data_IF_526550889778
#
_entry.id   IF_526550889778
#
_cell.length_a   1.000
_cell.length_b   1.000
_cell.length_c   1.000
_cell.angle_alpha   90.00
_cell.angle_beta   90.00
_cell.angle_gamma   90.00
#
_symmetry.space_group_name_H-M   'P 1'
#
loop_
_entity.id
_entity.type
_entity.pdbx_description
1 polymer ?
#
# COMPACT_ATOMS: atom_id res chain seq x y z
N UNK A 1 -1.93 2.50 -1.33
CA UNK A 1 -1.01 3.25 -0.67
C UNK A 1 0.25 3.61 -1.41
N UNK A 2 0.66 4.86 -1.37
CA UNK A 2 1.45 5.55 -2.33
C UNK A 2 2.92 5.13 -1.49
N UNK A 3 3.50 4.48 -2.32
CA UNK A 3 5.29 4.49 -1.85
C UNK A 3 5.73 5.24 -3.33
N UNK A 4 6.27 6.36 -2.42
CA UNK A 4 7.23 7.22 -3.03
C UNK A 4 8.44 6.97 -3.15
N UNK A 5 9.10 6.69 -4.27
CA UNK A 5 10.33 7.07 -3.79
C UNK A 5 11.40 8.23 -4.05
N UNK A 6 11.87 8.18 -2.70
CA UNK A 6 12.42 9.69 -2.03
C UNK A 6 13.53 9.64 -0.87
N UNK A 7 14.60 10.45 -1.47
CA UNK A 7 15.73 10.07 -0.68
C UNK A 7 15.58 10.34 0.82
N UNK A 8 15.97 9.52 1.54
CA UNK A 8 15.97 9.53 2.75
C UNK A 8 16.38 10.87 4.21
N UNK A 9 16.00 11.77 3.39
CA UNK A 9 16.68 13.25 4.52
C UNK A 9 15.12 14.36 5.05
N UNK A 10 14.24 14.19 4.85
CA UNK A 10 13.24 14.80 5.95
C UNK A 10 12.15 14.41 6.19
N UNK A 11 12.16 13.25 7.25
CA UNK A 11 11.44 12.15 7.91
C UNK A 11 10.43 12.95 9.03
N UNK A 12 10.40 14.52 9.25
CA UNK A 12 10.08 15.10 10.83
C UNK A 12 8.96 15.62 10.55
N UNK A 13 8.21 16.28 8.93
CA UNK A 13 7.26 16.57 8.80
C UNK A 13 6.30 16.44 7.71
N UNK A 14 6.04 15.58 7.25
CA UNK A 14 5.08 14.59 6.77
C UNK A 14 4.02 14.03 7.20
N UNK A 15 3.93 13.47 8.53
CA UNK A 15 3.32 12.77 9.30
C UNK A 15 2.05 12.79 9.53
N UNK A 16 1.75 14.81 9.97
CA UNK A 16 0.53 15.05 10.26
C UNK A 16 -0.63 15.08 9.22
N UNK A 17 -0.71 14.96 8.08
CA UNK A 17 -1.29 15.98 7.08
C UNK A 17 -1.91 14.49 5.79
N UNK A 18 -1.57 12.97 6.12
CA UNK A 18 -2.30 12.17 5.18
C UNK A 18 -3.59 11.23 5.92
N UNK A 19 -3.23 11.72 7.52
CA UNK A 19 -4.12 10.59 7.94
C UNK A 19 -5.46 10.64 7.78
N UNK A 20 -6.53 11.63 7.23
CA UNK A 20 -7.99 11.64 7.15
C UNK A 20 -8.45 11.25 6.11
N UNK A 21 -7.41 10.79 5.45
CA UNK A 21 -8.30 9.74 4.74
C UNK A 21 -9.25 7.86 4.84
N UNK A 22 -8.60 7.96 6.00
CA UNK A 22 -10.05 6.90 6.53
C UNK A 22 -9.76 6.68 7.83
N UNK A 23 -11.23 6.86 8.39
CA UNK A 23 -11.57 6.69 9.79
C UNK A 23 -10.47 5.50 10.05
N UNK A 24 -9.55 4.70 10.28
CA UNK A 24 -9.43 4.11 10.40
C UNK A 24 -9.23 3.32 12.23
N UNK A 25 -9.97 3.75 13.06
CA UNK A 25 -10.41 3.75 14.20
C UNK A 25 -12.10 3.58 14.30
N UNK A 26 -12.66 3.21 13.16
CA UNK A 26 -14.17 2.73 13.38
C UNK A 26 -13.86 1.08 13.34
N UNK A 27 -14.63 0.63 14.38
CA UNK A 27 -15.30 -0.72 14.91
C UNK A 27 -15.86 -1.62 13.85
N UNK A 28 -16.38 -0.91 13.42
CA UNK A 28 -17.78 -1.92 12.20
C UNK A 28 -17.46 -1.63 10.92
N UNK A 29 -17.73 -2.49 10.05
CA UNK A 29 -17.07 -2.38 8.49
C UNK A 29 -18.16 -1.41 7.74
N UNK A 30 -19.68 -1.13 8.43
CA UNK A 30 -20.57 -1.53 7.65
C UNK A 30 -20.84 0.15 7.68
N UNK A 31 -20.34 1.44 8.14
CA UNK A 31 -20.01 2.80 7.67
C UNK A 31 -19.43 3.45 6.37
N UNK A 32 -18.19 2.64 5.64
CA UNK A 32 -17.78 3.63 5.35
C UNK A 32 -17.84 2.82 3.93
N UNK A 33 -18.40 4.70 3.66
CA UNK A 33 -19.49 5.45 2.50
C UNK A 33 -18.23 5.35 1.53
N UNK A 34 -17.94 5.07 0.59
CA UNK A 34 -17.07 4.94 -0.78
C UNK A 34 -17.40 6.63 -1.37
N UNK A 35 -16.93 8.09 -1.36
CA UNK A 35 -17.43 8.72 -1.64
C UNK A 35 -17.10 8.85 -3.61
N UNK A 36 -18.15 8.46 -4.30
CA UNK A 36 -17.95 8.18 -5.36
C UNK A 36 -16.67 9.17 -6.52
N UNK A 37 -16.89 10.45 -5.93
CA UNK A 37 -16.38 11.39 -6.82
C UNK A 37 -14.98 11.99 -5.80
N UNK A 38 -13.86 11.24 -5.03
CA UNK A 38 -13.09 11.98 -4.52
C UNK A 38 -11.94 12.05 -5.77
N UNK A 39 -12.12 13.28 -6.41
CA UNK A 39 -10.70 13.95 -7.61
C UNK A 39 -10.08 14.29 -6.24
N UNK A 40 -8.52 13.96 -6.37
CA UNK A 40 -7.66 14.26 -4.91
C UNK A 40 -7.10 15.63 -5.77
N UNK A 41 -6.97 16.50 -5.15
CA UNK A 41 -6.58 17.60 -5.35
C UNK A 41 -5.17 17.91 -4.96
N UNK A 42 -4.17 17.54 -6.04
CA UNK A 42 -3.25 16.95 -6.43
C UNK A 42 -2.16 18.73 -6.85
N UNK A 43 -2.96 20.04 -5.84
CA UNK A 43 -1.93 21.03 -6.46
C UNK A 43 -0.80 21.14 -6.61
N UNK A 44 -0.15 20.20 -5.71
CA UNK A 44 1.55 19.97 -5.53
C UNK A 44 2.10 18.61 -6.43
N UNK A 45 1.38 18.16 -7.66
CA UNK A 45 2.52 17.48 -8.41
C UNK A 45 3.11 18.06 -9.42
N UNK A 46 2.67 18.96 -10.21
CA UNK A 46 2.94 20.07 -11.38
C UNK A 46 4.47 20.34 -10.60
N UNK A 47 4.73 20.42 -9.41
CA UNK A 47 5.98 21.22 -9.66
C UNK A 47 7.04 19.88 -9.34
N UNK A 48 6.91 18.25 -9.08
CA UNK A 48 7.76 17.50 -8.85
C UNK A 48 7.81 16.55 -10.36
N UNK A 49 6.77 16.73 -11.08
CA UNK A 49 7.58 15.82 -12.62
C UNK A 49 7.09 15.11 -12.64
N UNK A 50 5.99 14.53 -11.44
CA UNK A 50 4.82 13.02 -11.44
C UNK A 50 3.67 13.07 -12.02
N UNK A 51 3.62 11.77 -12.40
CA UNK A 51 1.95 11.62 -12.98
C UNK A 51 1.36 10.84 -12.20
N UNK A 52 -0.01 10.95 -12.06
CA UNK A 52 -0.69 9.14 -11.74
C UNK A 52 -1.41 8.35 -12.25
N UNK A 53 -0.85 7.50 -12.24
CA UNK A 53 -1.62 6.61 -13.23
C UNK A 53 -2.55 5.71 -12.57
N UNK A 54 -3.41 5.42 -13.51
CA UNK A 54 -5.08 4.54 -12.88
C UNK A 54 -4.75 2.89 -12.61
N UNK A 55 -4.63 2.59 -12.01
CA UNK A 55 -4.59 0.94 -11.22
C UNK A 55 -5.78 0.48 -10.67
N UNK A 56 -5.71 -0.77 -11.82
CA UNK A 56 -7.07 -1.75 -11.61
C UNK A 56 -7.32 -1.81 -10.02
N UNK A 57 -8.39 -1.56 -9.68
CA UNK A 57 -9.44 -1.74 -8.27
C UNK A 57 -9.47 -2.64 -7.47
N UNK A 58 -8.94 -3.70 -7.82
CA UNK A 58 -9.10 -5.07 -7.13
C UNK A 58 -8.31 -5.22 -5.55
N UNK A 59 -8.49 -6.35 -5.26
CA UNK A 59 -7.64 -6.96 -4.16
C UNK A 59 -6.03 -6.70 -4.08
N UNK A 60 -5.65 -6.69 -5.40
CA UNK A 60 -4.26 -6.74 -5.79
C UNK A 60 -3.49 -5.58 -6.42
N UNK A 61 -3.69 -4.08 -5.78
CA UNK A 61 -4.04 -2.71 -6.57
C UNK A 61 -2.54 -2.65 -6.07
N UNK A 62 -2.79 -2.91 -4.65
CA UNK A 62 -1.05 -2.72 -4.04
C UNK A 62 0.45 -3.34 -5.24
N UNK A 63 0.23 -4.55 -5.41
CA UNK A 63 1.20 -4.96 -6.32
C UNK A 63 0.87 -4.73 -7.52
N UNK A 64 -0.29 -4.31 -8.01
CA UNK A 64 -0.16 -3.90 -9.47
C UNK A 64 0.56 -2.52 -9.51
N UNK A 65 0.43 -1.62 -8.73
CA UNK A 65 1.27 -0.44 -8.55
C UNK A 65 2.42 -0.55 -8.62
N UNK A 66 2.90 -1.16 -7.71
CA UNK A 66 4.37 -1.95 -7.86
C UNK A 66 5.14 -2.55 -8.73
N UNK A 67 4.48 -3.37 -9.44
CA UNK A 67 4.69 -3.54 -10.90
C UNK A 67 4.74 -2.54 -11.81
N UNK A 68 4.01 -1.65 -11.47
CA UNK A 68 3.82 -0.77 -12.79
C UNK A 68 4.82 0.19 -12.62
N UNK A 69 5.33 0.65 -11.08
CA UNK A 69 6.38 1.36 -10.93
C UNK A 69 8.14 0.54 -11.10
N UNK A 70 7.93 -0.57 -11.02
CA UNK A 70 9.22 -1.61 -11.91
C UNK A 70 9.16 -1.68 -13.20
N UNK A 71 8.35 -1.89 -14.15
CA UNK A 71 8.36 -2.67 -15.20
C UNK A 71 7.34 -1.69 -16.11
N UNK A 72 6.78 -0.24 -16.00
CA UNK A 72 6.11 0.29 -16.39
C UNK A 72 4.53 -0.61 -16.75
N UNK A 73 4.17 -1.98 -16.33
CA UNK A 73 2.66 -2.38 -16.34
C UNK A 73 2.28 -3.05 -15.34
N UNK A 74 1.04 -3.23 -15.01
CA UNK A 74 0.71 -4.25 -13.69
C UNK A 74 0.70 -5.49 -14.07
N UNK A 75 1.07 -5.92 -15.27
CA UNK A 75 0.51 -7.34 -15.73
C UNK A 75 1.60 -8.29 -14.59
N UNK A 76 2.70 -7.57 -14.63
CA UNK A 76 4.00 -8.25 -13.56
C UNK A 76 3.59 -8.51 -11.98
N UNK A 77 2.66 -8.22 -11.67
CA UNK A 77 2.21 -8.13 -10.14
C UNK A 77 1.56 -9.51 -9.34
N UNK A 78 1.14 -10.32 -10.15
CA UNK A 78 1.29 -11.96 -9.64
C UNK A 78 2.49 -12.43 -9.03
N UNK A 79 3.46 -12.23 -10.33
CA UNK A 79 5.28 -12.55 -10.06
C UNK A 79 5.91 -12.04 -8.42
N UNK A 80 5.25 -10.95 -8.74
CA UNK A 80 5.54 -9.73 -8.02
C UNK A 80 5.21 -10.30 -6.37
N UNK A 81 4.01 -10.25 -6.35
CA UNK A 81 3.87 -10.64 -4.81
C UNK A 81 4.06 -12.05 -4.15
N UNK A 82 4.47 -13.14 -5.00
CA UNK A 82 4.92 -14.15 -4.60
C UNK A 82 6.73 -13.77 -4.36
N UNK A 83 7.28 -12.76 -4.89
CA UNK A 83 8.60 -12.61 -4.81
C UNK A 83 8.93 -12.01 -3.18
N UNK A 84 7.62 -11.26 -3.20
CA UNK A 84 7.69 -10.84 -1.84
C UNK A 84 7.21 -11.81 -0.67
N UNK A 85 6.09 -12.19 -0.76
CA UNK A 85 5.85 -13.23 0.45
C UNK A 85 7.35 -14.55 0.71
N UNK A 86 7.77 -14.64 -0.58
CA UNK A 86 8.94 -15.67 -0.11
C UNK A 86 10.41 -15.10 0.45
N UNK A 87 10.59 -13.33 0.00
CA UNK A 87 11.18 -12.74 1.02
C UNK A 87 10.92 -12.37 1.95
N UNK A 88 9.77 -12.07 2.54
CA UNK A 88 9.16 -11.78 3.70
C UNK A 88 9.09 -13.26 4.86
N UNK A 89 9.12 -14.44 4.11
CA UNK A 89 8.75 -15.95 4.87
C UNK A 89 10.64 -16.06 5.11
N UNK A 90 11.32 -15.79 4.34
CA UNK A 90 12.61 -15.73 4.75
C UNK A 90 13.81 -14.88 5.76
N UNK A 91 12.52 -14.15 6.04
CA UNK A 91 13.43 -12.46 6.97
C UNK A 91 12.34 -12.71 7.81
N UNK A 92 11.63 -13.26 8.26
CA UNK A 92 10.58 -13.78 9.30
C UNK A 92 11.03 -12.59 10.42
N UNK A 93 11.95 -12.94 11.08
CA UNK A 93 12.73 -12.15 12.71
C UNK A 93 12.83 -10.79 12.23
N UNK A 94 12.63 -10.15 10.77
CA UNK A 94 12.85 -8.68 10.82
C UNK A 94 12.01 -7.93 10.28
N UNK A 95 10.20 -8.71 10.17
CA UNK A 95 8.85 -8.10 9.39
C UNK A 95 7.90 -8.59 10.41
N UNK A 96 7.71 -9.81 11.52
CA UNK A 96 7.00 -10.37 12.28
C UNK A 96 6.12 -9.52 13.12
N UNK A 97 6.69 -8.49 13.53
CA UNK A 97 6.84 -6.98 14.67
C UNK A 97 5.46 -6.25 13.71
N UNK A 98 5.37 -6.17 12.45
CA UNK A 98 4.69 -5.49 10.98
C UNK A 98 3.78 -5.98 10.68
N UNK A 99 3.02 -7.20 11.60
CA UNK A 99 1.88 -7.88 11.07
C UNK A 99 0.70 -7.34 11.98
N UNK A 100 -0.29 -7.13 11.63
CA UNK A 100 -1.68 -6.96 12.41
C UNK A 100 -2.34 -7.86 13.06
N UNK A 101 -1.64 -8.04 14.29
CA UNK A 101 -1.62 -8.96 15.07
C UNK A 101 -3.47 -9.08 15.64
N UNK A 102 -4.35 -7.68 15.05
CA UNK A 102 -5.65 -8.16 15.42
C UNK A 102 -6.58 -8.71 14.16
N UNK A 103 -5.84 -8.66 13.16
CA UNK A 103 -6.33 -9.57 11.91
C UNK A 103 -5.69 -10.46 11.66
N UNK A 104 -4.89 -10.98 12.03
CA UNK A 104 -3.91 -12.28 11.57
C UNK A 104 -3.82 -12.58 13.00
N UNK A 105 -4.15 -14.03 12.81
CA UNK A 105 -4.01 -14.56 14.19
C UNK A 105 -2.37 -15.31 14.24
N UNK A 106 -1.81 -15.38 13.23
CA UNK A 106 -0.53 -15.79 13.81
C UNK A 106 0.41 -15.17 11.90
N UNK A 107 1.61 -15.55 12.26
CA UNK A 107 2.11 -14.91 10.63
C UNK A 107 2.37 -16.38 9.48
N UNK A 108 1.62 -17.24 9.88
CA UNK A 108 1.76 -18.52 8.34
C UNK A 108 0.11 -18.26 8.35
N UNK A 109 -1.03 -17.73 9.08
CA UNK A 109 -2.28 -17.06 8.72
C UNK A 109 -1.94 -15.78 7.71
N UNK A 110 -0.89 -14.85 8.15
CA UNK A 110 -0.55 -13.95 7.17
C UNK A 110 0.06 -13.81 5.58
N UNK A 111 1.00 -15.02 5.75
CA UNK A 111 1.23 -15.63 4.62
C UNK A 111 0.80 -16.54 3.87
N UNK A 112 -0.17 -16.94 4.40
CA UNK A 112 -1.38 -17.88 3.84
C UNK A 112 -2.47 -17.12 2.86
N UNK A 113 -2.76 -16.18 4.04
CA UNK A 113 -4.04 -15.24 3.12
C UNK A 113 -3.53 -14.34 2.55
N UNK A 114 -2.02 -13.96 2.25
CA UNK A 114 -1.36 -13.05 1.01
C UNK A 114 -0.75 -13.68 0.01
N UNK A 115 -0.60 -14.97 0.23
CA UNK A 115 -0.27 -16.00 -1.27
C UNK A 115 -1.51 -15.23 -2.21
#
# INVERSE_FOLDING_TARGET
MLILSMDMLNMNHFEERLIDKYELNSTKREDVSLKVNYIPKFKTICSLNVTIREIESDGNCYFRALSDQISGSQEGYIILRILILDFLSDNREVFESCIDHGYFSSWEDFIYKMR
#
